data_IF_015815054346
#
_entry.id   IF_015815054346
#
_cell.length_a   1.000
_cell.length_b   1.000
_cell.length_c   1.000
_cell.angle_alpha   90.00
_cell.angle_beta   90.00
_cell.angle_gamma   90.00
#
_symmetry.space_group_name_H-M   'P 1'
#
loop_
_entity.id
_entity.type
_entity.pdbx_description
1 polymer ?
#
# COMPACT_ATOMS: atom_id res chain seq x y z
N UNK A 1 -0.68 53.05 -3.49
CA UNK A 1 -1.78 52.58 -1.50
C UNK A 1 -2.00 50.85 -1.62
N UNK A 2 -1.60 50.26 -0.80
CA UNK A 2 -2.63 49.15 -0.27
C UNK A 2 -1.88 49.43 1.61
N UNK A 3 -3.64 49.76 1.72
CA UNK A 3 -3.65 49.47 3.14
C UNK A 3 -4.19 48.56 3.58
N UNK A 4 -3.77 47.15 4.69
CA UNK A 4 -4.55 46.32 4.97
C UNK A 4 -3.38 46.21 6.85
N UNK A 5 -4.82 46.30 7.36
CA UNK A 5 -4.69 46.38 8.86
C UNK A 5 -4.29 45.40 9.79
N UNK A 6 -3.42 45.70 11.26
CA UNK A 6 -3.14 44.96 12.35
C UNK A 6 -4.24 43.88 12.40
N UNK A 7 -3.39 42.41 13.17
CA UNK A 7 -4.24 41.83 14.35
C UNK A 7 -2.67 41.33 14.95
N UNK A 8 -3.26 41.63 16.18
CA UNK A 8 -1.74 41.41 17.06
C UNK A 8 -2.83 40.26 18.31
N UNK A 9 -1.88 39.41 18.91
CA UNK A 9 -1.27 38.79 20.24
C UNK A 9 -3.12 38.26 21.03
N UNK A 10 -3.15 36.70 21.33
CA UNK A 10 -2.80 36.78 22.98
C UNK A 10 -3.02 35.73 23.26
N UNK A 11 -1.81 34.63 23.80
CA UNK A 11 -2.24 33.78 25.18
C UNK A 11 -3.28 33.06 25.29
N UNK A 12 -3.36 32.12 26.05
CA UNK A 12 -3.66 31.23 27.13
C UNK A 12 -2.88 29.74 27.06
N UNK A 13 -1.77 29.59 27.80
CA UNK A 13 -1.84 29.02 29.01
C UNK A 13 -2.29 27.42 30.18
N UNK A 14 -1.23 26.99 30.61
CA UNK A 14 -1.45 26.17 31.63
C UNK A 14 -1.92 24.71 31.96
N UNK A 15 -1.64 24.12 32.74
CA UNK A 15 -2.14 22.72 33.58
C UNK A 15 -1.49 21.26 33.11
N UNK A 16 -0.50 20.71 33.44
CA UNK A 16 -0.15 20.33 35.28
C UNK A 16 -0.81 19.13 35.16
N UNK A 17 -0.36 17.91 35.40
CA UNK A 17 0.14 17.29 36.30
C UNK A 17 0.54 15.68 35.92
N UNK A 18 1.63 14.87 36.66
CA UNK A 18 1.51 14.94 38.35
C UNK A 18 1.83 13.30 38.28
N UNK A 19 2.95 12.58 38.64
CA UNK A 19 3.53 11.76 40.13
C UNK A 19 2.83 10.27 39.67
N UNK A 20 4.09 9.21 40.10
CA UNK A 20 3.78 7.86 40.72
C UNK A 20 4.39 6.92 39.89
N UNK A 21 5.21 6.18 39.88
CA UNK A 21 5.80 5.65 41.74
C UNK A 21 5.77 3.85 41.42
N UNK A 22 6.85 3.34 41.86
CA UNK A 22 6.83 2.00 42.36
C UNK A 22 7.22 1.18 41.16
N UNK A 23 8.47 0.60 41.17
CA UNK A 23 9.03 -0.33 42.61
C UNK A 23 8.77 -1.82 42.55
N UNK A 24 8.99 -3.31 42.12
CA UNK A 24 9.00 -4.33 42.13
C UNK A 24 10.38 -5.19 41.46
N UNK A 25 10.99 -5.01 42.63
CA UNK A 25 12.25 -6.12 42.67
C UNK A 25 11.38 -8.02 42.44
N UNK A 26 11.75 -9.06 41.56
CA UNK A 26 12.80 -9.97 42.77
C UNK A 26 12.57 -11.51 41.57
N UNK A 27 13.64 -12.02 42.23
CA UNK A 27 13.22 -13.60 41.41
C UNK A 27 14.83 -14.07 40.67
N UNK A 28 15.48 -14.70 41.53
CA UNK A 28 16.79 -15.25 41.16
C UNK A 28 16.23 -16.89 40.12
N UNK A 29 17.14 -17.20 39.15
CA UNK A 29 16.88 -18.62 39.13
C UNK A 29 18.45 -18.98 38.44
N UNK A 30 18.58 -20.15 39.49
CA UNK A 30 19.99 -20.75 39.81
C UNK A 30 20.33 -21.61 38.35
N UNK A 31 21.46 -21.21 37.98
CA UNK A 31 21.72 -22.48 37.16
C UNK A 31 22.46 -23.70 37.88
N UNK A 32 21.85 -24.87 37.37
CA UNK A 32 22.47 -26.03 37.76
C UNK A 32 22.59 -26.74 36.38
N UNK A 33 23.50 -27.55 35.78
CA UNK A 33 24.25 -28.10 34.49
C UNK A 33 23.64 -29.29 34.71
N UNK A 34 24.04 -29.73 33.09
CA UNK A 34 24.74 -30.95 32.49
C UNK A 34 23.27 -32.09 32.54
N UNK A 35 22.68 -32.48 31.37
CA UNK A 35 22.60 -33.86 31.23
C UNK A 35 22.81 -33.87 29.40
N UNK A 36 23.95 -34.61 29.48
CA UNK A 36 24.17 -34.74 27.55
C UNK A 36 23.41 -36.37 28.15
N UNK A 37 22.60 -36.57 26.68
CA UNK A 37 22.33 -37.66 26.89
C UNK A 37 22.07 -37.88 24.93
N UNK A 38 23.00 -38.21 24.35
CA UNK A 38 23.04 -38.49 22.96
C UNK A 38 22.53 -39.64 22.85
N UNK A 39 20.96 -39.75 21.91
CA UNK A 39 20.28 -40.25 21.18
C UNK A 39 19.95 -40.83 20.01
N UNK A 40 21.04 -40.78 19.00
CA UNK A 40 21.16 -40.83 17.66
C UNK A 40 19.62 -40.65 16.86
N UNK A 41 19.70 -39.83 16.09
CA UNK A 41 18.58 -39.43 15.36
C UNK A 41 19.19 -39.69 13.83
N UNK A 42 18.29 -40.98 13.62
CA UNK A 42 18.54 -41.04 12.50
C UNK A 42 18.72 -40.17 11.45
N UNK A 43 19.81 -40.23 10.06
CA UNK A 43 20.09 -39.78 9.53
C UNK A 43 18.91 -39.83 8.08
N UNK A 44 17.95 -39.14 8.35
CA UNK A 44 16.56 -38.54 7.81
C UNK A 44 17.16 -38.18 6.16
N UNK A 45 16.99 -39.04 5.33
CA UNK A 45 17.96 -38.36 4.03
C UNK A 45 16.89 -36.95 4.08
N UNK A 46 17.55 -35.83 3.61
CA UNK A 46 17.33 -34.62 3.46
C UNK A 46 16.33 -35.43 1.80
N UNK A 47 15.24 -35.40 2.51
CA UNK A 47 13.96 -34.83 0.77
C UNK A 47 14.33 -33.45 0.67
N UNK A 48 15.58 -33.09 -0.20
CA UNK A 48 15.74 -32.36 -1.19
C UNK A 48 14.40 -31.71 -1.65
N UNK A 49 13.99 -30.97 -0.78
CA UNK A 49 12.70 -30.47 -1.62
C UNK A 49 13.14 -29.10 -2.80
N UNK A 50 13.13 -30.30 -3.61
CA UNK A 50 13.02 -29.26 -4.71
C UNK A 50 13.10 -27.84 -4.95
N UNK A 51 13.70 -26.78 -4.63
CA UNK A 51 13.71 -25.71 -4.39
C UNK A 51 12.56 -25.27 -5.91
N UNK A 52 12.01 -24.44 -5.95
CA UNK A 52 10.96 -23.86 -7.00
C UNK A 52 11.62 -22.47 -7.55
N UNK A 53 12.56 -23.22 -8.51
CA UNK A 53 14.06 -22.43 -8.82
C UNK A 53 13.06 -21.29 -9.82
N UNK A 54 13.42 -20.44 -9.04
CA UNK A 54 13.47 -18.95 -9.32
C UNK A 54 12.47 -18.92 -10.94
N UNK A 55 11.18 -19.21 -10.72
CA UNK A 55 10.31 -18.54 -11.73
C UNK A 55 10.62 -16.90 -11.78
N UNK A 56 10.85 -16.37 -13.10
CA UNK A 56 10.52 -15.38 -13.27
C UNK A 56 9.43 -14.51 -12.80
N UNK A 57 9.65 -13.67 -11.62
CA UNK A 57 8.43 -13.37 -11.19
C UNK A 57 7.61 -12.55 -12.26
N UNK A 58 6.38 -13.33 -11.87
CA UNK A 58 5.29 -12.84 -12.59
C UNK A 58 4.96 -12.01 -12.97
N UNK A 59 4.97 -11.41 -14.38
CA UNK A 59 4.92 -9.83 -14.27
C UNK A 59 3.48 -9.68 -15.30
N UNK A 60 2.51 -8.83 -14.23
CA UNK A 60 1.41 -8.98 -14.65
C UNK A 60 1.27 -7.86 -16.19
N UNK A 61 0.11 -7.06 -16.41
CA UNK A 61 0.40 -6.02 -17.35
C UNK A 61 0.91 -4.85 -17.31
N UNK A 62 2.12 -4.69 -18.16
CA UNK A 62 2.72 -3.12 -18.06
C UNK A 62 2.15 -2.01 -18.75
N UNK A 63 1.80 -0.69 -18.12
CA UNK A 63 1.87 0.57 -18.84
C UNK A 63 2.69 0.69 -19.50
N UNK A 64 2.43 1.06 -21.28
CA UNK A 64 3.97 1.31 -21.88
C UNK A 64 4.32 2.97 -21.30
N UNK A 65 5.23 3.26 -22.11
CA UNK A 65 5.32 4.78 -21.93
C UNK A 65 4.64 5.60 -22.41
N UNK A 66 4.93 6.74 -21.81
CA UNK A 66 3.76 7.78 -21.78
C UNK A 66 3.71 8.37 -23.09
N UNK A 67 2.59 8.37 -24.19
CA UNK A 67 3.07 9.11 -25.35
C UNK A 67 2.69 10.49 -25.18
N UNK A 68 3.37 10.95 -26.45
CA UNK A 68 3.80 12.92 -26.23
C UNK A 68 2.19 13.39 -26.38
N UNK A 69 0.87 13.07 -26.95
CA UNK A 69 -0.02 13.69 -26.95
C UNK A 69 -1.31 12.71 -25.98
N UNK A 70 -0.92 12.31 -24.60
CA UNK A 70 -1.89 11.48 -24.29
C UNK A 70 -2.99 12.31 -23.35
N UNK A 71 -3.78 11.37 -23.55
CA UNK A 71 -4.99 12.45 -22.62
C UNK A 71 -5.01 12.88 -21.15
N UNK A 72 -5.68 13.74 -20.28
CA UNK A 72 -5.41 13.45 -18.87
C UNK A 72 -6.16 12.85 -18.31
N UNK A 73 -5.68 12.20 -17.17
CA UNK A 73 -6.86 11.18 -16.38
C UNK A 73 -7.02 12.22 -15.30
N UNK A 74 -9.14 12.75 -15.13
CA UNK A 74 -8.99 13.08 -13.54
C UNK A 74 -8.87 12.37 -12.46
N UNK A 75 -7.95 12.56 -11.92
CA UNK A 75 -7.40 12.08 -10.60
C UNK A 75 -8.18 12.90 -8.90
N UNK A 76 -9.22 11.27 -8.62
CA UNK A 76 -9.93 12.51 -7.61
C UNK A 76 -9.78 11.88 -6.48
N UNK A 77 -9.21 12.48 -5.21
CA UNK A 77 -9.10 11.16 -3.73
C UNK A 77 -10.05 9.90 -3.51
N UNK A 78 -9.21 9.44 -3.30
CA UNK A 78 -10.41 8.27 -2.73
C UNK A 78 -10.84 8.64 -1.83
N UNK A 79 -12.72 8.20 -1.82
CA UNK A 79 -13.18 8.76 -1.16
C UNK A 79 -13.87 7.81 -0.27
N UNK A 80 -13.72 6.48 -0.59
CA UNK A 80 -14.15 4.79 0.16
C UNK A 80 -15.31 4.84 0.17
N UNK A 81 -16.08 5.46 -1.06
CA UNK A 81 -17.92 5.58 -1.33
C UNK A 81 -18.23 4.11 -1.25
N UNK A 82 -17.46 3.36 -1.56
CA UNK A 82 -18.10 1.57 -1.50
C UNK A 82 -17.90 0.88 -0.95
N UNK A 83 -18.16 0.02 0.16
CA UNK A 83 -17.56 -0.80 1.24
C UNK A 83 -16.98 -2.15 0.16
N UNK A 84 -17.39 -2.50 -0.72
CA UNK A 84 -17.66 -3.70 -1.40
C UNK A 84 -16.90 -3.19 -3.02
N UNK A 85 -15.23 -3.44 -3.39
CA UNK A 85 -14.68 -3.71 -4.83
C UNK A 85 -14.69 -4.90 -5.07
N UNK A 86 -14.94 -4.85 -6.12
CA UNK A 86 -13.96 -6.05 -6.83
C UNK A 86 -13.22 -5.51 -7.83
N UNK A 87 -11.77 -6.34 -7.99
CA UNK A 87 -10.27 -5.81 -8.88
C UNK A 87 -10.47 -6.79 -9.76
N UNK A 88 -11.11 -5.98 -11.14
CA UNK A 88 -10.83 -7.14 -12.84
C UNK A 88 -9.71 -7.52 -13.24
N UNK A 89 -9.09 -6.52 -13.26
CA UNK A 89 -7.56 -5.84 -13.81
C UNK A 89 -6.51 -5.39 -13.01
N UNK A 90 -5.48 -5.46 -13.13
CA UNK A 90 -4.38 -4.69 -12.59
C UNK A 90 -3.32 -5.06 -13.56
N UNK A 91 -2.36 -3.73 -13.24
CA UNK A 91 -0.96 -3.51 -13.62
C UNK A 91 -0.10 -4.27 -12.90
N UNK A 92 1.03 -4.54 -13.78
CA UNK A 92 2.02 -5.14 -13.01
C UNK A 92 2.82 -4.66 -11.06
N UNK A 93 3.50 -4.98 -10.86
CA UNK A 93 3.78 -4.14 -9.22
C UNK A 93 5.55 -3.33 -9.67
N UNK A 94 6.17 -3.76 -10.38
CA UNK A 94 7.27 -3.45 -10.93
C UNK A 94 7.57 -1.99 -10.92
N UNK A 95 6.56 -1.14 -11.16
CA UNK A 95 6.56 0.08 -11.12
C UNK A 95 5.90 0.61 -9.77
N UNK A 96 6.12 1.74 -9.67
CA UNK A 96 5.93 2.79 -8.57
C UNK A 96 4.63 2.97 -8.58
N UNK A 97 3.72 3.35 -9.45
CA UNK A 97 2.65 3.36 -9.64
C UNK A 97 1.74 2.25 -10.37
N UNK A 98 0.72 1.77 -9.53
CA UNK A 98 -0.22 0.98 -9.91
C UNK A 98 -1.47 0.95 -10.13
N UNK A 99 -2.42 0.33 -11.30
CA UNK A 99 -3.40 0.62 -11.20
C UNK A 99 -4.39 -0.73 -11.35
N UNK A 100 -5.85 -0.20 -11.08
CA UNK A 100 -6.22 -1.41 -10.60
C UNK A 100 -7.90 -0.91 -11.44
N UNK A 101 -8.41 -1.68 -12.04
CA UNK A 101 -9.77 -1.83 -13.16
C UNK A 101 -10.66 -2.09 -11.98
N UNK A 102 -11.60 -1.13 -11.22
CA UNK A 102 -12.66 -1.75 -10.02
C UNK A 102 -13.87 -1.72 -10.60
N UNK A 103 -14.54 -2.82 -9.86
CA UNK A 103 -15.84 -2.74 -9.97
C UNK A 103 -16.35 -2.16 -8.95
N UNK A 104 -17.56 -1.72 -8.45
CA UNK A 104 -18.47 -1.04 -7.58
C UNK A 104 -19.53 -0.87 -8.16
N UNK A 105 -21.11 -1.33 -7.58
CA UNK A 105 -22.50 -0.69 -7.80
C UNK A 105 -22.75 -0.28 -8.92
N UNK A 106 -22.04 -1.70 -10.09
CA UNK A 106 -22.59 -1.37 -11.27
C UNK A 106 -21.75 -0.46 -12.56
N UNK A 107 -20.65 0.28 -11.54
CA UNK A 107 -20.06 1.05 -12.24
C UNK A 107 -18.39 0.46 -12.37
N UNK A 108 -17.50 1.36 -13.00
CA UNK A 108 -16.37 0.51 -13.34
C UNK A 108 -15.48 2.02 -12.81
N UNK A 109 -14.38 1.82 -12.05
CA UNK A 109 -13.49 3.22 -12.01
C UNK A 109 -11.92 2.69 -12.12
N UNK A 110 -11.05 3.24 -12.37
CA UNK A 110 -9.59 3.13 -12.15
C UNK A 110 -9.25 3.73 -10.72
N UNK A 111 -8.50 3.01 -10.21
CA UNK A 111 -7.76 3.07 -8.73
C UNK A 111 -6.23 3.51 -9.34
N UNK A 112 -5.76 4.47 -8.89
CA UNK A 112 -4.36 4.43 -9.19
C UNK A 112 -3.80 4.73 -7.86
N UNK A 113 -2.45 3.62 -7.52
CA UNK A 113 -1.97 3.92 -6.48
C UNK A 113 -0.42 4.09 -6.70
N UNK A 114 0.42 4.79 -5.48
CA UNK A 114 1.47 5.76 -5.40
C UNK A 114 2.46 5.00 -4.47
N UNK A 115 3.08 4.14 -5.02
CA UNK A 115 3.89 3.65 -3.41
C UNK A 115 5.03 4.64 -3.30
N UNK A 116 5.12 5.62 -2.18
CA UNK A 116 6.14 6.34 -1.75
C UNK A 116 6.70 5.96 -0.78
N UNK A 117 7.92 6.30 -0.13
CA UNK A 117 8.75 5.60 0.82
C UNK A 117 8.24 5.09 1.76
N UNK A 118 7.14 5.79 2.67
CA UNK A 118 6.75 5.68 3.69
C UNK A 118 4.55 5.14 3.28
N UNK A 119 4.72 5.32 2.30
CA UNK A 119 3.24 6.28 2.51
C UNK A 119 2.32 5.31 0.50
N UNK A 120 1.58 5.60 0.61
CA UNK A 120 0.82 4.23 -0.24
C UNK A 120 -0.67 5.44 -0.55
N UNK A 121 -0.42 6.32 -1.62
CA UNK A 121 -1.29 7.23 -1.83
C UNK A 121 -2.25 6.78 -2.83
N UNK A 122 -3.61 6.21 -2.84
CA UNK A 122 -4.79 5.88 -4.12
C UNK A 122 -5.72 7.49 -4.00
N UNK A 123 -5.98 7.28 -5.58
CA UNK A 123 -6.82 7.72 -6.33
C UNK A 123 -8.25 7.16 -6.70
N UNK A 124 -8.85 8.37 -7.34
CA UNK A 124 -9.62 6.99 -8.57
C UNK A 124 -10.27 8.15 -9.35
N UNK A 125 -10.70 7.70 -10.48
CA UNK A 125 -10.89 7.97 -11.81
C UNK A 125 -13.10 8.34 -11.34
N UNK A 126 -13.44 9.17 -12.29
CA UNK A 126 -14.82 9.31 -12.19
C UNK A 126 -15.30 7.88 -12.46
N UNK A 127 -16.73 7.31 -11.75
CA UNK A 127 -17.14 6.01 -11.49
C UNK A 127 -18.17 5.90 -12.84
N UNK A 128 -17.53 5.50 -13.76
CA UNK A 128 -18.32 5.16 -15.53
C UNK A 128 -19.11 3.85 -15.83
N UNK A 129 -19.49 3.66 -16.72
CA UNK A 129 -20.53 2.77 -17.33
C UNK A 129 -19.33 1.53 -17.69
N UNK A 130 -19.35 0.59 -18.01
CA UNK A 130 -18.44 -0.76 -18.67
C UNK A 130 -17.51 -0.45 -19.82
N UNK A 131 -18.64 0.39 -20.45
CA UNK A 131 -17.98 -0.05 -21.80
C UNK A 131 -16.66 1.55 -22.07
N UNK A 132 -17.02 2.28 -21.51
CA UNK A 132 -16.16 3.68 -21.28
C UNK A 132 -15.29 3.38 -20.59
N UNK A 133 -15.43 2.97 -19.47
CA UNK A 133 -14.05 2.68 -18.35
C UNK A 133 -13.04 1.60 -18.82
N UNK A 134 -13.25 0.74 -19.94
CA UNK A 134 -12.74 -0.23 -20.36
C UNK A 134 -11.86 0.52 -21.66
N UNK A 135 -12.47 1.29 -22.31
CA UNK A 135 -11.55 2.07 -23.48
C UNK A 135 -10.91 3.23 -22.47
N UNK A 136 -10.93 3.74 -21.45
CA UNK A 136 -10.38 4.35 -20.79
C UNK A 136 -9.06 3.68 -20.13
N UNK A 137 -9.21 2.42 -19.82
CA UNK A 137 -8.22 1.44 -19.39
C UNK A 137 -7.20 1.15 -19.91
N UNK A 138 -8.21 0.68 -21.68
CA UNK A 138 -6.96 0.34 -22.56
C UNK A 138 -6.34 1.54 -23.42
N UNK A 139 -6.89 2.87 -23.09
CA UNK A 139 -5.69 3.93 -23.42
C UNK A 139 -4.90 4.32 -22.44
N UNK A 140 -4.81 4.14 -21.32
CA UNK A 140 -4.27 3.57 -20.22
C UNK A 140 -2.91 2.83 -20.03
N UNK A 141 -3.28 2.01 -20.76
CA UNK A 141 -2.04 0.49 -20.95
C UNK A 141 -1.67 1.08 -21.90
N UNK A 142 -2.01 1.82 -22.88
CA UNK A 142 -1.26 2.32 -23.84
C UNK A 142 -0.39 3.30 -23.79
N UNK A 143 -0.33 4.70 -22.85
CA UNK A 143 0.35 5.34 -22.74
C UNK A 143 -0.53 6.50 -23.30
N UNK A 144 -1.41 6.37 -23.62
CA UNK A 144 -2.41 7.56 -24.49
C UNK A 144 -3.25 8.16 -23.58
N UNK A 145 -3.57 8.03 -22.46
CA UNK A 145 -4.03 8.36 -20.92
C UNK A 145 -3.39 8.10 -19.78
N UNK A 146 -3.32 9.10 -19.02
CA UNK A 146 -2.26 9.47 -17.56
C UNK A 146 -2.96 10.52 -16.78
#
# INVERSE_FOLDING_TARGET
MPGAMCRSDSTGRSGAAGKSGAAGKSGAARSVSRGTSSRGRGSAKSRDRRAITDAPPYHGIHVAPLQPEHEKIRWLKDTRRSDRVRVRKHTCDCMATIYELCYAGGLLFIRRTIRELDSRVAHETDRLITVRMEDLWMRLILGQAR
#
